data_IF_673441249511
#
_entry.id   IF_673441249511
#
_cell.length_a   1.000
_cell.length_b   1.000
_cell.length_c   1.000
_cell.angle_alpha   90.00
_cell.angle_beta   90.00
_cell.angle_gamma   90.00
#
_symmetry.space_group_name_H-M   'P 1'
#
loop_
_entity.id
_entity.type
_entity.pdbx_description
1 polymer ?
#
# COMPACT_ATOMS: atom_id res chain seq x y z
N UNK A 1 25.42 69.64 -22.15
CA UNK A 1 24.27 70.46 -22.80
C UNK A 1 23.36 69.54 -23.12
N UNK A 2 22.09 69.38 -22.58
CA UNK A 2 21.23 68.60 -23.17
C UNK A 2 19.83 69.97 -23.87
N UNK A 3 19.33 69.96 -24.66
CA UNK A 3 18.99 71.01 -25.37
C UNK A 3 17.35 71.38 -24.91
N UNK A 4 16.52 72.30 -24.66
CA UNK A 4 15.45 72.69 -23.69
C UNK A 4 13.96 71.84 -24.34
N UNK A 5 13.99 71.11 -25.30
CA UNK A 5 13.37 69.91 -25.60
C UNK A 5 13.53 68.57 -25.59
N UNK A 6 14.67 68.20 -24.50
CA UNK A 6 14.95 66.94 -24.02
C UNK A 6 14.31 66.10 -23.30
N UNK A 7 13.33 65.13 -24.19
CA UNK A 7 12.36 64.30 -23.24
C UNK A 7 12.38 63.54 -22.11
N UNK A 8 12.36 63.65 -20.87
CA UNK A 8 13.16 62.22 -20.48
C UNK A 8 12.96 61.16 -20.91
N UNK A 9 14.29 60.40 -20.92
CA UNK A 9 14.05 59.57 -21.39
C UNK A 9 13.20 58.34 -20.81
N UNK A 10 12.05 57.81 -21.39
CA UNK A 10 10.79 57.25 -20.55
C UNK A 10 11.88 55.89 -20.40
N UNK A 11 12.31 55.44 -19.36
CA UNK A 11 13.22 54.44 -19.61
C UNK A 11 12.12 53.19 -19.90
N UNK A 12 12.33 52.50 -20.66
CA UNK A 12 11.44 51.28 -20.88
C UNK A 12 11.13 50.11 -19.79
N UNK A 13 10.07 50.23 -19.19
CA UNK A 13 10.15 49.43 -18.09
C UNK A 13 10.41 47.67 -18.38
N UNK A 14 10.52 47.54 -18.16
CA UNK A 14 11.44 46.04 -18.36
C UNK A 14 10.09 45.09 -17.17
N UNK A 15 9.63 44.39 -17.70
CA UNK A 15 8.61 43.10 -17.62
C UNK A 15 10.12 41.87 -17.12
N UNK A 16 9.38 41.79 -15.81
CA UNK A 16 10.17 40.06 -15.49
C UNK A 16 9.43 38.73 -15.74
N UNK A 17 9.89 38.40 -16.41
CA UNK A 17 9.20 36.87 -17.20
C UNK A 17 9.66 36.10 -15.96
N UNK A 18 10.66 36.60 -15.30
CA UNK A 18 10.73 34.97 -14.11
C UNK A 18 9.37 34.58 -13.01
N UNK A 19 8.30 35.45 -13.14
CA UNK A 19 7.06 35.23 -12.80
C UNK A 19 6.50 34.47 -13.68
N UNK A 20 6.08 34.25 -14.57
CA UNK A 20 5.27 33.60 -16.17
C UNK A 20 5.07 34.63 -16.49
N UNK A 21 4.16 33.91 -17.34
CA UNK A 21 3.54 34.59 -19.11
C UNK A 21 1.88 35.23 -18.50
N UNK A 22 1.15 35.00 -16.91
CA UNK A 22 0.16 34.82 -16.64
C UNK A 22 -0.68 36.16 -16.41
N UNK A 23 -2.07 35.95 -16.85
CA UNK A 23 -2.49 37.75 -16.97
C UNK A 23 -2.86 38.50 -15.39
N UNK A 24 -2.31 37.53 -14.67
CA UNK A 24 -2.74 38.13 -12.90
C UNK A 24 -1.45 38.62 -12.78
N UNK A 25 -0.78 38.20 -12.66
CA UNK A 25 0.81 38.75 -12.23
C UNK A 25 1.16 40.33 -13.26
N UNK A 26 1.23 40.13 -14.63
CA UNK A 26 1.22 41.24 -15.35
C UNK A 26 0.28 42.30 -14.79
N UNK A 27 -0.91 42.29 -14.68
CA UNK A 27 -2.15 43.29 -14.28
C UNK A 27 -1.63 43.72 -12.98
N UNK A 28 -0.76 42.99 -12.39
CA UNK A 28 -0.54 43.41 -10.68
C UNK A 28 0.79 44.43 -10.65
N UNK A 29 1.77 44.12 -11.66
CA UNK A 29 2.96 44.62 -11.62
C UNK A 29 2.42 46.36 -12.68
N UNK A 30 1.11 45.91 -13.81
CA UNK A 30 1.17 47.35 -14.54
C UNK A 30 -0.05 48.39 -13.47
N UNK A 31 -0.73 47.73 -12.63
CA UNK A 31 -1.66 48.57 -11.23
C UNK A 31 -0.61 49.28 -10.99
N UNK A 32 0.96 49.14 -10.46
CA UNK A 32 1.33 49.90 -9.90
C UNK A 32 2.08 51.39 -10.20
N UNK A 33 2.04 51.24 -11.84
CA UNK A 33 2.18 52.48 -12.94
C UNK A 33 1.28 53.14 -13.47
N UNK A 34 0.10 52.83 -12.88
CA UNK A 34 -1.27 53.26 -13.47
C UNK A 34 -2.11 53.87 -12.67
N UNK A 35 -2.52 55.06 -12.39
CA UNK A 35 -3.43 55.88 -11.59
C UNK A 35 -4.68 55.56 -11.05
N UNK A 36 -5.15 54.54 -12.03
CA UNK A 36 -5.96 53.49 -11.63
C UNK A 36 -5.55 51.89 -12.05
N UNK A 37 -5.95 51.10 -10.97
CA UNK A 37 -5.82 49.78 -11.07
C UNK A 37 -6.36 48.70 -11.83
N UNK A 38 -5.62 48.07 -12.79
CA UNK A 38 -5.98 47.55 -13.61
C UNK A 38 -7.06 45.89 -13.17
N UNK A 39 -8.30 45.80 -13.37
CA UNK A 39 -9.15 44.72 -12.52
C UNK A 39 -8.74 43.18 -13.00
N UNK A 40 -8.22 43.05 -12.57
CA UNK A 40 -7.87 41.52 -13.15
C UNK A 40 -8.91 40.24 -12.35
N UNK A 41 -9.33 39.40 -13.17
CA UNK A 41 -10.20 38.42 -12.53
C UNK A 41 -9.99 37.29 -13.56
N UNK A 42 -8.93 36.27 -12.61
CA UNK A 42 -8.85 35.33 -12.95
C UNK A 42 -10.29 34.42 -13.77
N UNK A 43 -10.21 33.60 -14.77
CA UNK A 43 -11.10 32.80 -15.47
C UNK A 43 -11.09 31.66 -14.99
N UNK A 44 -12.72 31.30 -14.61
CA UNK A 44 -12.85 30.13 -14.13
C UNK A 44 -12.45 28.96 -15.05
N UNK A 45 -11.58 28.00 -13.97
CA UNK A 45 -10.64 27.00 -14.43
C UNK A 45 -11.54 25.55 -14.86
N UNK A 46 -12.28 25.86 -15.90
CA UNK A 46 -13.02 24.80 -16.03
C UNK A 46 -13.08 23.65 -16.47
N UNK A 47 -11.33 23.36 -16.72
CA UNK A 47 -10.41 22.00 -16.80
C UNK A 47 -10.65 21.08 -15.52
N UNK A 48 -10.70 21.90 -14.46
CA UNK A 48 -10.26 21.37 -12.77
C UNK A 48 -11.92 20.66 -12.40
N UNK A 49 -13.00 22.19 -13.14
CA UNK A 49 -14.39 21.59 -12.89
C UNK A 49 -14.63 20.40 -13.73
N UNK A 50 -14.36 19.78 -15.01
CA UNK A 50 -14.48 19.00 -15.51
C UNK A 50 -13.66 17.65 -15.26
N UNK A 51 -12.43 17.80 -14.79
CA UNK A 51 -11.72 16.78 -14.23
C UNK A 51 -12.84 16.27 -13.05
N UNK A 52 -12.98 17.14 -12.13
CA UNK A 52 -13.88 17.03 -11.15
C UNK A 52 -15.44 16.21 -11.07
N UNK A 53 -15.75 16.81 -12.15
CA UNK A 53 -17.66 16.30 -12.63
C UNK A 53 -16.96 15.09 -13.40
N UNK A 54 -15.60 14.68 -14.07
CA UNK A 54 -15.80 13.41 -14.78
C UNK A 54 -14.88 12.31 -13.65
N UNK A 55 -14.55 12.72 -12.31
CA UNK A 55 -14.77 11.83 -11.46
C UNK A 55 -15.89 11.69 -10.51
N UNK A 56 -16.45 12.35 -10.78
CA UNK A 56 -17.99 12.21 -9.32
C UNK A 56 -19.09 11.57 -10.56
N UNK A 57 -19.23 11.66 -12.02
CA UNK A 57 -19.51 11.07 -12.75
C UNK A 57 -19.33 9.39 -12.86
N UNK A 58 -17.77 8.97 -12.69
CA UNK A 58 -16.89 8.05 -12.64
C UNK A 58 -17.09 7.13 -11.21
N UNK A 59 -17.49 7.68 -10.16
CA UNK A 59 -17.52 7.33 -9.01
C UNK A 59 -19.49 7.03 -8.36
N UNK A 60 -20.04 7.64 -9.39
CA UNK A 60 -21.60 7.14 -9.42
C UNK A 60 -21.79 6.30 -10.29
N UNK A 61 -21.32 5.99 -11.54
CA UNK A 61 -21.74 4.92 -12.30
C UNK A 61 -20.69 3.72 -11.94
N UNK A 62 -19.40 3.64 -11.12
CA UNK A 62 -19.21 2.54 -10.31
C UNK A 62 -19.51 2.12 -9.07
N UNK A 63 -20.12 2.72 -8.39
CA UNK A 63 -20.58 3.00 -6.89
C UNK A 63 -21.50 1.57 -7.08
N UNK A 64 -22.86 1.60 -7.82
CA UNK A 64 -23.46 0.55 -7.81
C UNK A 64 -23.07 -0.79 -7.52
N UNK A 65 -21.76 -0.75 -8.92
CA UNK A 65 -21.10 -2.26 -9.05
C UNK A 65 -20.44 -2.36 -8.31
N UNK A 66 -19.94 -1.72 -7.23
CA UNK A 66 -19.10 -2.08 -6.16
C UNK A 66 -19.38 -2.22 -4.91
N UNK A 67 -20.85 -1.33 -5.08
CA UNK A 67 -21.85 -1.84 -3.55
C UNK A 67 -21.94 -3.19 -3.21
N UNK A 68 -22.18 -3.87 -4.07
CA UNK A 68 -22.38 -5.20 -3.49
C UNK A 68 -21.44 -5.77 -2.60
N UNK A 69 -19.89 -5.89 -2.96
CA UNK A 69 -18.82 -6.24 -2.30
C UNK A 69 -18.43 -5.25 -1.48
N UNK A 70 -18.68 -3.99 -0.92
CA UNK A 70 -18.48 -3.04 -0.04
C UNK A 70 -19.38 -3.39 1.24
N UNK A 71 -20.84 -3.46 0.78
CA UNK A 71 -21.69 -4.30 1.85
C UNK A 71 -21.28 -5.36 1.96
N UNK A 72 -20.97 -6.13 1.77
CA UNK A 72 -20.71 -7.75 2.07
C UNK A 72 -19.77 -7.74 3.03
N UNK A 73 -20.49 -8.42 4.28
CA UNK A 73 -19.26 -8.86 5.59
C UNK A 73 -18.55 -10.07 5.48
N UNK A 74 -18.40 -10.71 4.25
CA UNK A 74 -17.42 -11.46 3.83
C UNK A 74 -16.22 -11.21 3.16
N UNK A 75 -16.47 -9.74 2.86
CA UNK A 75 -15.34 -8.94 1.96
C UNK A 75 -14.47 -8.92 3.21
N UNK A 76 -15.18 -7.81 3.92
CA UNK A 76 -14.67 -7.45 5.21
C UNK A 76 -13.88 -8.50 5.83
N UNK A 77 -14.52 -9.33 6.14
CA UNK A 77 -14.06 -10.70 7.06
C UNK A 77 -12.43 -11.31 6.66
N UNK A 78 -12.84 -11.29 5.09
CA UNK A 78 -11.70 -11.92 4.67
C UNK A 78 -10.31 -10.65 4.19
N UNK A 79 -10.51 -9.87 4.32
CA UNK A 79 -10.04 -8.47 4.14
C UNK A 79 -8.99 -8.44 5.25
N UNK A 80 -9.64 -8.32 6.36
CA UNK A 80 -8.92 -8.47 7.69
C UNK A 80 -8.11 -9.54 8.58
N UNK A 81 -8.82 -10.64 8.09
CA UNK A 81 -8.12 -12.20 7.96
C UNK A 81 -6.38 -11.85 7.28
N UNK A 82 -6.95 -11.66 6.14
CA UNK A 82 -5.65 -11.73 5.09
C UNK A 82 -5.09 -10.62 5.19
N UNK A 83 -5.13 -9.53 5.74
CA UNK A 83 -3.68 -8.13 6.64
C UNK A 83 -3.45 -8.50 7.82
N UNK A 84 -4.10 -9.50 8.63
CA UNK A 84 -3.33 -9.96 9.95
C UNK A 84 -2.81 -11.19 9.50
N UNK A 85 -3.16 -11.81 8.70
CA UNK A 85 -1.99 -12.67 8.45
C UNK A 85 -0.74 -12.67 7.57
N UNK A 86 -0.68 -11.48 6.54
CA UNK A 86 0.70 -11.17 6.05
C UNK A 86 1.18 -10.34 7.13
N UNK A 87 0.46 -9.15 8.05
CA UNK A 87 1.03 -8.67 8.89
C UNK A 87 2.04 -9.11 9.75
N UNK A 88 1.36 -10.40 10.57
CA UNK A 88 1.76 -11.52 11.54
C UNK A 88 2.99 -12.29 10.96
N UNK A 89 2.97 -12.27 9.83
CA UNK A 89 3.96 -13.07 8.83
C UNK A 89 5.20 -12.51 9.26
N UNK A 90 5.75 -11.17 9.75
CA UNK A 90 6.27 -10.50 9.51
C UNK A 90 6.65 -9.78 8.20
N UNK A 91 6.42 -9.77 7.24
CA UNK A 91 6.09 -8.70 6.10
C UNK A 91 6.81 -7.72 6.16
N UNK A 92 6.33 -6.56 7.61
CA UNK A 92 7.00 -5.04 7.65
C UNK A 92 8.44 -5.45 7.84
N UNK A 93 9.25 -6.30 8.18
CA UNK A 93 10.32 -6.63 8.71
C UNK A 93 11.00 -6.38 7.04
N UNK A 94 10.91 -7.21 6.35
CA UNK A 94 11.58 -7.09 5.25
C UNK A 94 11.54 -6.18 4.30
N UNK A 95 10.25 -5.70 4.78
CA UNK A 95 10.13 -4.56 3.77
C UNK A 95 10.82 -3.01 4.13
N UNK A 96 10.95 -2.67 5.72
CA UNK A 96 11.72 -1.74 6.20
C UNK A 96 13.12 -1.52 6.02
N UNK A 97 13.34 -3.22 6.13
CA UNK A 97 14.98 -3.43 6.15
C UNK A 97 15.78 -3.92 4.68
N UNK A 98 14.82 -3.91 3.77
CA UNK A 98 15.11 -3.75 1.95
C UNK A 98 15.13 -5.51 2.19
N UNK A 99 14.83 -7.20 2.95
CA UNK A 99 15.64 -7.72 2.54
C UNK A 99 15.00 -8.03 1.40
N UNK A 100 16.65 -9.22 0.98
CA UNK A 100 15.57 -9.80 -0.71
C UNK A 100 15.06 -11.05 -0.32
N UNK A 101 14.49 -11.30 -1.73
CA UNK A 101 13.79 -12.55 -1.59
C UNK A 101 14.20 -13.77 -0.82
N UNK A 102 15.47 -13.94 -1.53
CA UNK A 102 16.17 -15.13 -1.16
C UNK A 102 17.74 -14.68 -1.75
N UNK A 103 18.44 -15.55 -0.69
CA UNK A 103 20.12 -15.20 -0.95
C UNK A 103 20.96 -16.77 -0.82
N UNK A 104 21.49 -16.52 -2.12
CA UNK A 104 22.51 -17.14 -2.14
C UNK A 104 21.75 -18.88 -2.60
N UNK A 105 20.84 -18.87 -3.00
CA UNK A 105 20.02 -20.25 -3.46
C UNK A 105 19.25 -20.75 -2.17
N UNK A 106 19.47 -19.64 -1.19
CA UNK A 106 18.96 -20.33 0.74
C UNK A 106 17.52 -19.50 0.07
N UNK A 107 16.29 -19.84 0.69
CA UNK A 107 15.12 -18.89 0.71
C UNK A 107 14.99 -19.07 2.19
N UNK A 108 15.81 -19.39 3.29
CA UNK A 108 15.45 -19.69 4.47
C UNK A 108 16.88 -18.68 5.31
N UNK A 109 16.58 -17.12 5.75
CA UNK A 109 17.66 -16.40 6.68
C UNK A 109 17.98 -16.92 7.83
N UNK A 110 19.27 -17.10 8.09
CA UNK A 110 20.17 -17.97 9.01
C UNK A 110 19.49 -17.13 10.46
N UNK A 111 19.17 -17.85 11.37
CA UNK A 111 18.59 -17.83 12.66
C UNK A 111 17.36 -16.37 12.79
N UNK A 112 17.19 -16.57 14.02
CA UNK A 112 15.61 -15.34 14.32
C UNK A 112 15.64 -13.97 13.60
N UNK A 113 16.85 -13.68 14.16
CA UNK A 113 16.76 -12.13 13.77
C UNK A 113 17.19 -11.72 12.33
N UNK A 114 16.73 -12.34 11.42
CA UNK A 114 16.85 -11.87 10.08
C UNK A 114 15.73 -13.08 9.68
N UNK A 115 15.33 -12.45 8.04
CA UNK A 115 14.28 -13.22 7.67
C UNK A 115 14.33 -12.16 5.93
N UNK A 116 13.81 -13.54 5.11
CA UNK A 116 13.76 -13.22 3.91
C UNK A 116 12.51 -12.97 3.17
N UNK A 117 12.48 -12.67 1.95
CA UNK A 117 10.81 -12.12 1.76
C UNK A 117 9.82 -13.54 1.14
N UNK A 118 11.06 -14.42 0.95
CA UNK A 118 10.12 -15.68 0.90
C UNK A 118 9.60 -16.54 2.08
N UNK A 119 10.66 -16.35 2.89
CA UNK A 119 10.01 -16.54 4.32
C UNK A 119 8.60 -15.96 4.85
N UNK A 120 8.45 -14.99 4.70
CA UNK A 120 7.33 -14.46 4.98
C UNK A 120 6.13 -15.25 4.69
N UNK A 121 6.02 -15.50 3.14
CA UNK A 121 5.12 -15.72 2.10
C UNK A 121 4.72 -17.57 2.93
N UNK A 122 5.26 -17.93 2.75
CA UNK A 122 5.48 -19.51 3.36
C UNK A 122 5.10 -19.28 4.68
N UNK A 123 5.55 -18.53 5.69
CA UNK A 123 4.69 -18.49 7.29
C UNK A 123 3.53 -18.08 7.12
N UNK A 124 3.07 -17.23 6.20
CA UNK A 124 1.47 -16.72 5.96
C UNK A 124 0.42 -18.15 5.38
N UNK A 125 1.25 -18.29 4.78
CA UNK A 125 0.37 -19.91 4.14
C UNK A 125 0.08 -20.88 5.09
N UNK A 126 1.19 -20.60 5.87
CA UNK A 126 0.98 -21.88 7.29
C UNK A 126 0.41 -21.48 8.32
N UNK A 127 0.09 -19.97 8.38
CA UNK A 127 -0.85 -19.46 9.56
C UNK A 127 -2.21 -19.48 8.79
N UNK A 128 -2.27 -19.25 7.66
CA UNK A 128 -3.65 -19.42 7.33
C UNK A 128 -4.14 -20.77 6.80
N UNK A 129 -3.74 -21.73 6.28
CA UNK A 129 -4.19 -23.45 6.77
C UNK A 129 -3.99 -23.59 7.87
N UNK A 130 -3.47 -23.66 9.06
CA UNK A 130 -3.87 -23.46 9.96
C UNK A 130 -5.31 -22.52 10.44
N UNK A 131 -5.38 -21.54 10.21
CA UNK A 131 -6.35 -20.06 11.08
C UNK A 131 -7.67 -20.84 10.32
N UNK A 132 -7.51 -21.53 8.73
CA UNK A 132 -8.84 -21.93 7.93
C UNK A 132 -8.95 -23.30 8.26
N UNK A 133 -8.14 -23.79 8.81
CA UNK A 133 -8.48 -25.16 9.33
C UNK A 133 -9.53 -25.41 10.68
N UNK A 134 -9.23 -24.25 11.52
CA UNK A 134 -9.94 -23.70 12.99
C UNK A 134 -11.30 -23.42 12.29
N UNK A 135 -11.04 -22.65 11.36
CA UNK A 135 -12.21 -21.99 11.32
C UNK A 135 -13.37 -23.14 9.86
N UNK A 136 -12.86 -24.06 9.62
CA UNK A 136 -13.58 -25.23 9.03
C UNK A 136 -14.31 -25.76 10.24
N UNK A 137 -13.61 -26.42 10.96
CA UNK A 137 -13.69 -26.98 12.28
C UNK A 137 -15.04 -26.01 12.81
N UNK A 138 -15.13 -24.86 13.14
CA UNK A 138 -15.83 -24.15 13.98
C UNK A 138 -17.24 -23.62 12.92
N UNK A 139 -17.27 -23.68 12.31
CA UNK A 139 -18.29 -22.89 11.44
C UNK A 139 -18.94 -23.53 10.41
N UNK A 140 -18.08 -24.91 9.62
CA UNK A 140 -18.30 -25.43 8.79
C UNK A 140 -19.04 -26.98 9.08
N UNK A 141 -18.24 -27.39 9.71
CA UNK A 141 -18.40 -29.12 10.55
C UNK A 141 -19.62 -29.06 10.80
N UNK A 142 -20.41 -28.52 12.39
CA UNK A 142 -21.34 -28.03 12.67
C UNK A 142 -22.75 -28.19 11.73
N UNK A 143 -22.60 -27.26 10.94
CA UNK A 143 -23.12 -27.48 9.87
C UNK A 143 -23.99 -28.27 8.52
N UNK A 144 -22.74 -29.78 9.04
CA UNK A 144 -23.26 -30.83 7.85
C UNK A 144 -24.18 -31.64 8.72
N UNK A 145 -25.01 -32.29 7.97
CA UNK A 145 -26.25 -32.71 7.94
C UNK A 145 -26.07 -34.34 8.26
N UNK A 146 -25.55 -34.81 7.22
CA UNK A 146 -24.74 -36.24 7.29
C UNK A 146 -23.60 -36.59 8.43
N UNK A 147 -24.68 -37.21 9.61
CA UNK A 147 -23.14 -37.58 10.65
C UNK A 147 -21.56 -38.43 10.24
N UNK A 148 -21.93 -39.02 9.43
CA UNK A 148 -20.71 -40.06 8.81
C UNK A 148 -19.95 -38.26 7.93
N UNK A 149 -20.52 -37.74 7.18
CA UNK A 149 -19.79 -36.51 6.68
C UNK A 149 -18.57 -35.55 7.62
N UNK A 150 -20.21 -35.67 8.19
CA UNK A 150 -19.48 -34.60 9.79
C UNK A 150 -18.17 -35.19 10.09
N UNK A 151 -18.26 -36.62 10.94
CA UNK A 151 -16.63 -37.38 11.29
C UNK A 151 -15.89 -36.79 10.50
N UNK A 152 -16.16 -37.30 9.43
CA UNK A 152 -15.46 -37.43 8.28
C UNK A 152 -14.37 -36.09 8.02
N UNK A 153 -15.12 -34.95 8.40
CA UNK A 153 -15.06 -34.12 7.94
C UNK A 153 -14.02 -33.58 9.62
N UNK A 154 -14.13 -33.86 10.90
CA UNK A 154 -13.42 -33.42 11.81
C UNK A 154 -12.17 -33.94 11.59
N UNK A 155 -12.35 -35.38 11.35
CA UNK A 155 -10.88 -36.04 11.30
C UNK A 155 -9.97 -35.85 10.27
N UNK A 156 -10.29 -35.20 9.11
CA UNK A 156 -9.69 -34.64 8.35
C UNK A 156 -9.02 -33.28 8.76
N UNK A 157 -9.72 -32.55 9.17
CA UNK A 157 -9.22 -31.26 9.37
C UNK A 157 -8.66 -31.33 10.94
N UNK A 158 -8.22 -31.98 11.91
CA UNK A 158 -7.89 -32.54 12.88
C UNK A 158 -6.40 -32.98 12.11
N UNK A 159 -6.53 -34.43 11.25
CA UNK A 159 -5.32 -34.11 10.45
C UNK A 159 -4.25 -33.02 10.35
N UNK A 160 -5.23 -32.21 9.19
CA UNK A 160 -4.18 -31.04 8.65
C UNK A 160 -3.64 -30.12 9.74
N UNK A 161 -4.58 -30.16 10.79
CA UNK A 161 -3.78 -28.96 11.81
C UNK A 161 -2.83 -30.00 12.38
N UNK A 162 -2.85 -31.28 12.53
CA UNK A 162 -1.95 -31.93 13.40
C UNK A 162 -0.47 -31.70 12.73
N UNK A 163 -0.67 -32.28 11.18
CA UNK A 163 0.96 -32.01 9.90
C UNK A 163 1.23 -30.67 9.73
N UNK A 164 -0.14 -29.86 9.46
CA UNK A 164 0.90 -27.98 9.26
C UNK A 164 1.41 -27.69 10.15
N UNK A 165 0.93 -28.19 11.86
CA UNK A 165 1.59 -27.76 13.05
C UNK A 165 3.16 -28.49 13.15
N UNK A 166 2.99 -29.46 12.66
CA UNK A 166 4.38 -30.37 12.48
C UNK A 166 5.55 -29.66 12.02
N UNK A 167 4.99 -29.18 10.71
CA UNK A 167 5.71 -28.59 9.99
C UNK A 167 5.73 -27.08 10.21
N UNK A 168 5.07 -26.22 10.97
CA UNK A 168 5.55 -25.39 11.51
C UNK A 168 6.80 -25.06 12.75
N UNK A 169 6.82 -26.35 13.52
CA UNK A 169 7.28 -26.55 14.52
C UNK A 169 9.06 -26.99 13.58
N UNK A 170 9.04 -28.22 12.92
CA UNK A 170 10.25 -28.28 11.62
C UNK A 170 10.77 -26.91 11.35
N UNK A 171 9.95 -25.78 10.57
CA UNK A 171 10.43 -25.07 10.36
C UNK A 171 11.35 -23.86 11.34
N UNK A 172 10.74 -23.45 12.34
CA UNK A 172 11.40 -23.10 13.52
C UNK A 172 12.62 -23.36 14.49
N UNK A 173 12.62 -24.93 14.14
CA UNK A 173 13.68 -25.70 14.63
C UNK A 173 14.60 -26.13 13.51
N UNK A 174 14.57 -25.75 12.01
CA UNK A 174 15.37 -25.51 11.36
C UNK A 174 16.31 -24.72 11.23
N UNK A 175 15.54 -23.06 11.89
CA UNK A 175 15.62 -21.62 12.16
C UNK A 175 17.22 -21.56 13.35
N UNK A 176 16.34 -22.47 14.31
CA UNK A 176 17.56 -22.51 15.60
C UNK A 176 18.37 -23.42 15.31
N UNK A 177 18.68 -24.55 14.46
CA UNK A 177 19.93 -25.29 14.13
C UNK A 177 20.80 -24.31 13.03
N UNK A 178 20.27 -24.01 12.15
CA UNK A 178 21.05 -22.59 11.10
C UNK A 178 21.63 -21.62 12.05
N UNK A 179 20.98 -20.85 13.06
CA UNK A 179 22.02 -20.41 14.03
C UNK A 179 22.80 -21.09 14.86
N UNK A 180 22.57 -21.91 15.64
CA UNK A 180 23.73 -22.55 16.66
C UNK A 180 24.91 -23.18 15.31
N UNK A 181 24.67 -23.51 14.60
CA UNK A 181 25.86 -23.91 13.44
C UNK A 181 26.62 -22.51 12.62
N UNK A 182 25.87 -21.69 12.46
CA UNK A 182 26.84 -20.55 12.14
C UNK A 182 27.90 -19.93 13.47
N UNK A 183 27.15 -19.89 14.53
CA UNK A 183 27.91 -20.05 15.59
C UNK A 183 29.30 -20.60 16.04
N UNK A 184 28.86 -22.19 15.61
CA UNK A 184 30.06 -23.00 15.54
C UNK A 184 31.20 -22.91 14.35
N UNK A 185 30.86 -22.26 13.52
CA UNK A 185 31.74 -21.84 12.42
C UNK A 185 32.64 -20.41 12.53
N UNK A 186 31.98 -19.81 13.09
CA UNK A 186 32.48 -18.00 13.44
C UNK A 186 33.46 -18.29 14.97
N UNK A 187 32.94 -19.08 15.64
CA UNK A 187 34.32 -19.45 17.33
C UNK A 187 35.59 -20.18 16.38
N UNK A 188 35.72 -20.70 15.40
CA UNK A 188 37.06 -21.54 15.03
C UNK A 188 38.14 -20.28 13.92
#
# INVERSE_FOLDING_TARGET
>A
MAGPRARSKDTPLKYDFSNGFEAGPLAEQLSVHTPVPIPYKAPINWASWATGAAFALFFLVTLPLVAPFLRSKWVWAVGTIVTSLIMTSGYMFTRIRGMPMSSGGHWIAPGYQSQYGQETQVVAVIYGVLGGSFLMLTMVAPTQTSPTRQRTQIYVWTAIIFVVYSILIAFFKMKNRANALFKAILSR
#
